data_IF_675707004053
#
_entry.id   IF_675707004053
#
_cell.length_a   1.000
_cell.length_b   1.000
_cell.length_c   1.000
_cell.angle_alpha   90.00
_cell.angle_beta   90.00
_cell.angle_gamma   90.00
#
_symmetry.space_group_name_H-M   'P 1'
#
loop_
_entity.id
_entity.type
_entity.pdbx_description
1 polymer ?
#
# COMPACT_ATOMS: atom_id res chain seq x y z
N UNK A 1 -64.56 38.52 2.33
CA UNK A 1 -63.79 38.04 1.39
C UNK A 1 -61.90 38.30 1.11
N UNK A 2 -61.96 36.78 0.44
CA UNK A 2 -60.40 36.73 0.22
C UNK A 2 -59.68 35.87 1.65
N UNK A 3 -59.37 34.70 1.39
CA UNK A 3 -58.77 33.87 0.27
C UNK A 3 -57.87 32.64 0.67
N UNK A 4 -58.57 31.60 1.20
CA UNK A 4 -57.38 30.42 1.16
C UNK A 4 -56.27 30.29 0.38
N UNK A 5 -55.07 29.90 1.23
CA UNK A 5 -53.83 29.40 0.79
C UNK A 5 -53.26 28.20 1.41
N UNK A 6 -53.35 27.25 1.20
CA UNK A 6 -52.80 25.66 2.04
C UNK A 6 -51.59 25.70 1.23
N UNK A 7 -50.52 26.24 1.72
CA UNK A 7 -49.52 25.46 1.23
C UNK A 7 -48.92 24.47 1.72
N UNK A 8 -49.13 23.01 1.02
CA UNK A 8 -48.35 21.84 1.17
C UNK A 8 -47.34 21.52 1.04
N UNK A 9 -46.51 21.95 2.11
CA UNK A 9 -45.02 21.56 1.49
C UNK A 9 -44.82 19.88 1.46
N UNK A 10 -44.39 19.49 0.33
CA UNK A 10 -43.82 18.01 0.09
C UNK A 10 -42.47 17.81 0.42
N UNK A 11 -42.32 17.17 1.99
CA UNK A 11 -41.33 16.24 2.48
C UNK A 11 -40.73 15.59 1.53
N UNK A 12 -39.83 15.90 0.24
CA UNK A 12 -39.15 14.90 -0.40
C UNK A 12 -38.15 14.54 0.61
N UNK A 13 -38.47 13.07 0.97
CA UNK A 13 -37.24 12.56 1.71
C UNK A 13 -36.44 11.76 0.71
N UNK A 14 -35.13 12.68 1.04
CA UNK A 14 -33.87 12.10 0.94
C UNK A 14 -33.52 11.23 1.38
N UNK A 15 -33.78 9.64 0.79
CA UNK A 15 -33.07 8.40 1.39
C UNK A 15 -30.93 8.97 0.97
N UNK A 16 -30.69 8.79 1.88
CA UNK A 16 -28.78 8.62 1.62
C UNK A 16 -28.79 7.52 1.24
N UNK A 17 -28.33 7.11 -0.20
CA UNK A 17 -28.28 6.10 -0.80
C UNK A 17 -26.54 5.94 0.11
N UNK A 18 -26.60 4.54 0.64
CA UNK A 18 -25.53 4.26 0.90
C UNK A 18 -24.08 3.80 -0.15
N UNK A 19 -23.43 4.64 0.04
CA UNK A 19 -22.52 4.17 -1.09
C UNK A 19 -21.53 3.70 -0.23
N UNK A 20 -21.89 1.92 -1.18
CA UNK A 20 -20.79 1.31 -0.75
C UNK A 20 -19.15 1.65 -1.00
N UNK A 21 -18.55 1.85 -0.18
CA UNK A 21 -17.32 2.79 -0.46
C UNK A 21 -16.04 1.31 -0.89
N UNK A 22 -16.15 1.38 -2.08
CA UNK A 22 -15.14 0.58 -3.13
C UNK A 22 -13.74 0.66 -2.57
N UNK A 23 -12.90 0.22 -2.02
CA UNK A 23 -11.70 0.07 -1.44
C UNK A 23 -10.80 0.22 -2.39
N UNK A 24 -10.04 0.93 -2.58
CA UNK A 24 -9.08 1.50 -4.08
C UNK A 24 -8.38 0.48 -3.72
N UNK A 25 -8.07 -0.46 -5.41
CA UNK A 25 -6.48 -0.86 -5.44
C UNK A 25 -5.48 0.23 -4.74
N UNK A 26 -4.34 -0.88 -4.54
CA UNK A 26 -3.27 -0.59 -4.17
C UNK A 26 -2.11 0.65 -5.16
N UNK A 27 -1.93 1.87 -4.96
CA UNK A 27 -1.33 2.37 -6.34
C UNK A 27 -0.40 1.67 -7.01
N UNK A 28 0.00 1.85 -8.07
CA UNK A 28 1.23 1.11 -8.85
C UNK A 28 2.30 1.87 -8.91
N UNK A 29 3.44 1.69 -9.97
CA UNK A 29 4.42 2.01 -10.48
C UNK A 29 4.02 2.26 -12.21
N UNK A 30 4.50 2.99 -13.21
CA UNK A 30 4.51 2.59 -14.42
C UNK A 30 6.43 3.03 -14.94
N UNK A 31 6.97 1.85 -15.16
CA UNK A 31 8.57 2.48 -15.53
C UNK A 31 8.66 3.14 -16.62
N UNK A 32 8.17 3.28 -17.66
CA UNK A 32 7.60 4.36 -18.48
C UNK A 32 7.67 6.13 -18.68
N UNK A 33 7.03 6.40 -17.04
CA UNK A 33 7.32 7.70 -16.99
C UNK A 33 8.33 8.49 -16.22
N UNK A 34 9.34 7.50 -16.22
CA UNK A 34 10.76 7.93 -15.79
C UNK A 34 10.98 8.39 -14.45
N UNK A 35 12.40 8.18 -13.80
CA UNK A 35 12.39 8.73 -12.50
C UNK A 35 12.04 9.77 -11.92
N UNK A 36 11.55 11.68 -12.61
CA UNK A 36 11.27 11.96 -12.31
C UNK A 36 9.96 12.17 -12.18
N UNK A 37 9.12 11.50 -13.22
CA UNK A 37 7.92 11.17 -13.16
C UNK A 37 7.02 10.14 -11.96
N UNK A 38 7.84 9.46 -11.57
CA UNK A 38 8.03 8.26 -10.84
C UNK A 38 7.79 9.20 -9.57
N UNK A 39 8.84 9.47 -9.14
CA UNK A 39 9.06 10.54 -7.67
C UNK A 39 8.01 11.76 -7.39
N UNK A 40 7.63 12.42 -8.37
CA UNK A 40 6.91 13.40 -8.80
C UNK A 40 5.35 13.19 -8.60
N UNK A 41 4.94 11.78 -8.95
CA UNK A 41 3.94 11.12 -8.46
C UNK A 41 3.39 10.81 -7.22
N UNK A 42 4.83 9.88 -6.96
CA UNK A 42 4.42 9.36 -4.83
C UNK A 42 4.57 10.68 -4.22
N UNK A 43 5.14 11.34 -4.60
CA UNK A 43 5.17 12.50 -3.42
C UNK A 43 4.09 13.35 -3.79
N UNK A 44 3.01 13.58 -4.50
CA UNK A 44 2.10 13.65 -4.59
C UNK A 44 1.07 12.97 -3.75
N UNK A 45 0.92 11.74 -3.69
CA UNK A 45 -0.01 10.56 -2.91
C UNK A 45 -0.71 11.32 -2.00
N UNK A 46 -1.95 11.54 -1.61
CA UNK A 46 -2.87 12.42 -0.44
C UNK A 46 -2.18 10.68 0.94
N UNK A 47 -2.28 11.55 2.22
CA UNK A 47 -1.87 10.53 3.87
C UNK A 47 -0.92 9.87 3.84
N UNK A 48 0.09 10.09 2.65
CA UNK A 48 1.28 9.56 2.65
C UNK A 48 2.21 9.81 3.84
N UNK A 49 2.42 8.53 4.72
CA UNK A 49 3.65 8.92 5.93
C UNK A 49 4.80 9.33 5.11
N UNK A 50 5.74 10.10 5.65
CA UNK A 50 7.13 10.03 4.28
C UNK A 50 8.43 10.16 5.70
N UNK A 51 9.68 9.96 5.05
CA UNK A 51 10.50 9.03 5.93
C UNK A 51 11.76 8.97 5.04
N UNK A 52 12.99 8.72 5.62
CA UNK A 52 14.31 8.82 4.87
C UNK A 52 14.79 7.76 5.47
N UNK A 53 15.49 6.51 4.90
CA UNK A 53 16.20 5.59 5.31
C UNK A 53 17.14 4.62 4.30
N UNK A 54 18.26 4.49 4.87
CA UNK A 54 19.51 4.02 3.74
C UNK A 54 19.42 4.30 2.46
N UNK A 55 19.48 5.36 2.05
CA UNK A 55 19.56 6.34 1.18
C UNK A 55 18.35 6.32 0.09
N UNK A 56 17.13 5.89 0.50
CA UNK A 56 15.93 6.32 -0.03
C UNK A 56 15.05 7.23 0.66
N UNK A 57 14.31 8.27 0.15
CA UNK A 57 13.34 8.79 0.25
C UNK A 57 12.22 8.11 0.68
N UNK A 58 11.39 7.56 1.70
CA UNK A 58 10.32 6.69 1.67
C UNK A 58 8.57 7.19 1.73
N UNK A 59 8.12 6.79 1.51
CA UNK A 59 6.38 6.55 1.41
C UNK A 59 5.75 5.68 1.28
N UNK A 60 4.94 5.51 2.41
CA UNK A 60 4.00 4.56 2.86
C UNK A 60 2.31 5.35 2.97
N UNK A 61 1.97 4.28 1.92
CA UNK A 61 -0.16 4.59 2.26
C UNK A 61 -0.03 3.63 2.41
N UNK A 62 -1.38 3.15 3.02
CA UNK A 62 -2.20 2.19 3.56
C UNK A 62 -3.60 2.74 3.34
N UNK A 63 -4.12 1.29 3.12
CA UNK A 63 -5.46 0.86 3.50
C UNK A 63 -5.41 0.23 4.61
N UNK A 64 -6.08 0.54 5.74
CA UNK A 64 -5.70 -0.52 6.81
C UNK A 64 -7.01 -1.60 6.73
N UNK A 65 -5.82 -2.76 7.04
CA UNK A 65 -6.59 -4.12 7.05
C UNK A 65 -6.72 -4.77 5.36
N UNK A 66 -6.29 -4.21 4.47
CA UNK A 66 -6.00 -4.12 3.18
C UNK A 66 -4.81 -4.82 2.70
N UNK A 67 -4.33 -3.74 2.18
CA UNK A 67 -3.15 -3.16 2.06
C UNK A 67 -2.06 -2.68 2.63
N UNK A 68 -0.85 -2.42 2.55
CA UNK A 68 0.30 -0.97 2.46
C UNK A 68 1.06 -1.14 1.04
N UNK A 69 1.21 0.11 0.66
CA UNK A 69 2.40 0.15 -0.53
C UNK A 69 3.44 0.81 0.39
N UNK A 70 5.17 0.65 0.07
CA UNK A 70 6.49 1.33 0.83
C UNK A 70 6.89 1.35 -0.58
N UNK A 71 6.82 2.92 -1.09
CA UNK A 71 7.67 3.28 -2.33
C UNK A 71 9.24 3.91 -1.38
N UNK A 72 10.09 3.68 -1.94
CA UNK A 72 11.89 3.55 -1.96
C UNK A 72 12.06 4.72 -3.26
N UNK A 73 12.86 5.57 -2.99
CA UNK A 73 12.79 6.63 -4.22
C UNK A 73 14.78 6.68 -3.76
N UNK A 74 15.58 6.08 -4.61
CA UNK A 74 16.48 6.42 -3.86
C UNK A 74 17.22 8.02 -4.37
N UNK A 75 18.04 8.52 -3.36
CA UNK A 75 18.66 9.33 -3.17
C UNK A 75 19.80 9.56 -4.27
N UNK A 76 20.58 10.81 -4.63
CA UNK A 76 21.77 10.62 -5.58
C UNK A 76 22.74 10.02 -5.18
N UNK A 77 22.73 9.65 -2.98
CA UNK A 77 24.39 8.82 -2.74
C UNK A 77 24.30 7.18 -3.37
N UNK A 78 22.64 6.99 -3.11
CA UNK A 78 22.81 5.38 -3.23
C UNK A 78 22.91 4.77 -4.25
N UNK A 79 23.74 3.88 -4.31
CA UNK A 79 24.19 3.59 -5.67
C UNK A 79 23.75 3.27 -6.65
N UNK A 80 22.37 2.37 -6.58
CA UNK A 80 21.05 2.23 -7.54
C UNK A 80 20.72 3.59 -7.88
N UNK A 81 21.07 5.12 -7.65
CA UNK A 81 20.59 5.92 -8.37
C UNK A 81 20.42 6.55 -9.81
N UNK A 82 19.48 6.59 -10.48
CA UNK A 82 17.71 7.17 -10.06
C UNK A 82 17.56 5.76 -10.31
N UNK A 83 16.74 4.82 -9.20
CA UNK A 83 16.07 4.62 -9.17
C UNK A 83 14.96 4.96 -7.89
N UNK A 84 13.43 3.56 -8.87
CA UNK A 84 12.02 4.07 -7.80
C UNK A 84 12.05 2.67 -7.51
N UNK A 85 11.17 1.87 -6.35
CA UNK A 85 11.00 0.90 -5.67
C UNK A 85 9.64 1.53 -5.16
N UNK A 86 8.54 0.07 -5.39
CA UNK A 86 7.35 -0.08 -4.82
C UNK A 86 7.21 -1.29 -4.36
N UNK A 87 6.88 -1.82 -3.01
CA UNK A 87 6.78 -2.83 -2.55
C UNK A 87 5.21 -2.67 -1.68
N UNK A 88 4.46 -3.97 -2.25
CA UNK A 88 3.14 -3.92 -1.67
C UNK A 88 2.84 -4.83 -1.12
N UNK A 89 2.50 -5.00 0.03
CA UNK A 89 2.02 -6.23 1.11
C UNK A 89 0.40 -5.89 0.93
N UNK A 90 0.14 -7.51 0.72
CA UNK A 90 -1.67 -7.56 0.56
C UNK A 90 -1.78 -8.43 1.94
N UNK A 91 -2.64 -8.32 2.16
CA UNK A 91 -3.75 -9.21 3.26
C UNK A 91 -4.42 -10.57 2.62
N UNK A 92 -4.11 -11.78 2.83
CA UNK A 92 -4.80 -12.53 1.56
C UNK A 92 -5.99 -13.14 3.05
N UNK A 93 -6.95 -13.98 2.52
CA UNK A 93 -7.75 -14.27 3.09
C UNK A 93 -7.68 -15.34 4.16
N UNK A 94 -6.28 -15.68 4.19
CA UNK A 94 -6.07 -16.71 5.18
C UNK A 94 -5.51 -16.11 6.63
N UNK A 95 -5.18 -14.53 6.44
CA UNK A 95 -4.71 -13.74 6.96
C UNK A 95 -3.51 -13.08 7.11
N UNK A 96 -2.38 -14.08 6.75
CA UNK A 96 -0.81 -13.88 5.80
C UNK A 96 -0.92 -12.83 4.96
N UNK A 97 0.22 -11.92 5.43
CA UNK A 97 0.55 -10.68 4.74
C UNK A 97 1.51 -11.01 3.51
N UNK A 98 1.26 -10.92 2.13
CA UNK A 98 2.71 -11.56 1.14
C UNK A 98 2.92 -9.61 0.71
N UNK A 99 4.47 -9.72 0.31
CA UNK A 99 5.11 -8.75 0.06
C UNK A 99 5.27 -8.95 -1.19
N UNK A 100 5.63 -7.79 -2.28
CA UNK A 100 5.75 -8.04 -3.67
C UNK A 100 6.14 -6.77 -4.13
N UNK A 101 7.41 -6.72 -4.67
CA UNK A 101 8.22 -5.38 -5.26
C UNK A 101 7.98 -5.22 -6.58
N UNK A 102 8.27 -4.26 -7.52
CA UNK A 102 8.63 -3.57 -8.42
C UNK A 102 9.00 -2.55 -8.40
N UNK A 103 10.20 -2.31 -9.54
CA UNK A 103 11.11 -1.54 -9.42
C UNK A 103 11.33 -1.30 -10.66
N UNK A 104 11.37 0.53 -10.88
CA UNK A 104 12.28 1.03 -11.78
C UNK A 104 13.75 1.32 -12.05
N UNK A 105 14.38 1.03 -12.86
CA UNK A 105 15.85 1.59 -12.60
C UNK A 105 16.13 2.30 -13.96
N UNK A 106 16.88 3.32 -13.45
CA UNK A 106 17.18 4.48 -14.61
C UNK A 106 18.65 4.77 -14.77
N UNK A 107 19.53 4.17 -14.03
CA UNK A 107 20.98 4.37 -13.76
C UNK A 107 21.51 2.99 -13.90
N UNK A 108 22.29 3.02 -13.47
CA UNK A 108 23.94 1.84 -13.21
C UNK A 108 22.77 0.18 -13.24
N UNK A 109 22.62 -0.49 -14.24
CA UNK A 109 21.91 -1.49 -14.46
C UNK A 109 22.62 -3.22 -13.35
N UNK A 110 23.67 -2.84 -13.14
CA UNK A 110 24.90 -3.51 -12.09
C UNK A 110 24.34 -3.22 -10.92
N UNK A 111 24.19 -2.10 -10.33
CA UNK A 111 23.79 -1.67 -8.74
C UNK A 111 22.10 -1.69 -8.94
N UNK A 112 21.47 -1.44 -10.04
CA UNK A 112 19.92 -1.17 -9.99
C UNK A 112 19.60 -3.46 -9.50
N UNK A 113 20.34 -4.00 -10.95
CA UNK A 113 19.97 -5.46 -10.72
C UNK A 113 20.27 -6.18 -8.98
N UNK A 114 21.32 -5.60 -8.04
CA UNK A 114 21.42 -5.63 -6.97
C UNK A 114 20.31 -5.04 -5.93
N UNK A 115 19.85 -4.00 -6.20
CA UNK A 115 18.92 -3.38 -5.46
C UNK A 115 17.46 -4.34 -5.72
N UNK A 116 17.57 -5.00 -7.07
CA UNK A 116 15.80 -6.01 -7.27
C UNK A 116 16.75 -7.03 -6.61
N UNK A 117 17.59 -7.56 -6.10
CA UNK A 117 17.70 -8.77 -5.63
C UNK A 117 17.30 -8.42 -4.13
N UNK A 118 18.11 -7.84 -3.64
CA UNK A 118 17.64 -7.22 -2.15
C UNK A 118 16.39 -7.03 -2.10
N UNK A 119 15.71 -6.46 -2.88
CA UNK A 119 13.75 -6.22 -2.20
C UNK A 119 13.10 -7.70 -2.53
N UNK A 120 13.56 -8.85 -3.54
CA UNK A 120 13.22 -9.96 -3.48
C UNK A 120 13.59 -10.68 -2.54
N UNK A 121 14.39 -10.97 -1.87
CA UNK A 121 15.13 -11.11 -0.56
C UNK A 121 13.72 -11.23 0.56
N UNK A 122 13.89 -9.48 0.48
CA UNK A 122 13.39 -8.90 1.45
C UNK A 122 11.50 -9.17 1.56
N UNK A 123 10.75 -9.65 0.43
CA UNK A 123 9.65 -9.83 0.07
C UNK A 123 9.29 -10.92 0.68
N UNK A 124 10.12 -12.14 -0.22
CA UNK A 124 10.20 -13.68 0.62
C UNK A 124 10.45 -13.68 2.47
N UNK A 125 11.64 -12.80 2.76
CA UNK A 125 11.64 -12.84 4.14
C UNK A 125 10.09 -11.76 5.12
N UNK A 126 9.98 -11.20 4.57
CA UNK A 126 8.48 -10.36 4.78
C UNK A 126 7.42 -11.51 4.89
N UNK A 127 6.89 -12.03 4.05
CA UNK A 127 5.70 -13.18 3.86
C UNK A 127 5.90 -13.83 4.46
N UNK A 128 7.33 -14.72 4.43
CA UNK A 128 7.66 -15.99 5.31
C UNK A 128 7.76 -15.84 6.90
N UNK A 129 8.01 -14.20 7.28
CA UNK A 129 7.78 -14.22 8.79
C UNK A 129 6.08 -13.66 8.63
N UNK A 130 5.34 -13.87 7.81
CA UNK A 130 3.94 -13.01 8.44
C UNK A 130 3.36 -14.12 8.29
N UNK A 131 3.66 -15.43 7.34
CA UNK A 131 3.13 -17.18 7.83
C UNK A 131 3.54 -17.62 9.11
N UNK A 132 4.66 -17.62 9.26
CA UNK A 132 5.02 -18.12 10.61
C UNK A 132 4.04 -17.47 12.23
N UNK A 133 3.93 -16.27 12.30
CA UNK A 133 2.98 -15.38 12.54
C UNK A 133 1.55 -15.93 13.07
N UNK A 134 0.90 -15.93 11.92
CA UNK A 134 -0.62 -17.00 11.51
C UNK A 134 -0.38 -18.22 11.90
N UNK A 135 0.76 -19.08 11.58
CA UNK A 135 0.52 -20.19 12.24
C UNK A 135 1.05 -20.12 13.83
N UNK A 136 1.41 -19.26 14.46
CA UNK A 136 1.91 -19.51 15.90
C UNK A 136 0.40 -18.86 16.71
N UNK A 137 -0.13 -18.33 16.00
CA UNK A 137 -1.70 -17.40 16.17
C UNK A 137 -2.61 -18.84 16.45
N UNK A 138 -2.92 -19.47 15.25
CA UNK A 138 -3.28 -20.73 14.99
C UNK A 138 -3.05 -21.75 16.30
N UNK A 139 -1.85 -21.49 16.75
CA UNK A 139 -1.36 -23.06 17.37
C UNK A 139 -1.57 -22.59 18.82
N UNK A 140 -1.96 -21.13 18.67
CA UNK A 140 -1.86 -20.37 20.60
C UNK A 140 -3.45 -20.57 20.86
N UNK A 141 -4.32 -20.52 19.95
CA UNK A 141 -5.54 -20.56 19.95
C UNK A 141 -6.71 -22.29 19.70
N UNK A 142 -5.42 -22.93 19.55
CA UNK A 142 -6.11 -24.63 19.16
C UNK A 142 -6.75 -25.31 20.48
N UNK A 143 -7.63 -25.79 20.42
CA UNK A 143 -8.35 -26.53 21.17
C UNK A 143 -7.58 -28.00 21.38
N UNK A 144 -6.51 -28.28 21.02
CA UNK A 144 -5.79 -29.51 20.76
C UNK A 144 -4.62 -29.32 21.30
N UNK A 145 -4.21 -27.56 21.84
CA UNK A 145 -2.93 -27.59 22.08
C UNK A 145 -2.36 -28.31 23.57
N UNK A 146 -1.45 -28.88 23.52
CA UNK A 146 -1.00 -29.81 24.94
C UNK A 146 -1.56 -29.22 26.13
N UNK A 147 -1.92 -29.56 27.45
CA UNK A 147 -2.51 -28.64 28.94
C UNK A 147 -0.60 -28.43 29.13
N UNK A 148 -0.69 -27.27 29.39
CA UNK A 148 0.58 -26.84 29.99
C UNK A 148 0.52 -27.36 31.43
#
# INVERSE_FOLDING_TARGET
>A
MLRLHTAIWLAGAMMPAAAVAQTPDPPTIDCAVGFEGLRSAAQALPGAERGEDGGFETLTVSQPGTWRVEYGITTRWHPAYPAVTLRTFRKQVTGVWTAESKSCGYGDQGQFATLVENMKAGDKELTDASRAEVERQKASRSPLAPPH
#
